data_IF_990844630263
#
_entry.id   IF_990844630263
#
_cell.length_a   1.000
_cell.length_b   1.000
_cell.length_c   1.000
_cell.angle_alpha   90.00
_cell.angle_beta   90.00
_cell.angle_gamma   90.00
#
_symmetry.space_group_name_H-M   'P 1'
#
loop_
_entity.id
_entity.type
_entity.pdbx_description
1 polymer ?
#
# COMPACT_ATOMS: atom_id res chain seq x y z
N UNK A 1 13.14 -8.34 10.11
CA UNK A 1 12.07 -8.97 10.04
C UNK A 1 10.99 -8.45 10.26
N UNK A 2 9.75 -8.20 10.01
CA UNK A 2 8.63 -7.41 9.93
C UNK A 2 8.15 -8.00 11.08
N UNK A 3 7.57 -7.09 11.95
CA UNK A 3 6.58 -7.70 13.43
C UNK A 3 4.98 -7.12 13.50
N UNK A 4 4.49 -7.83 14.60
CA UNK A 4 3.22 -6.39 14.85
C UNK A 4 3.69 -5.12 15.31
N UNK A 5 4.90 -5.25 15.92
CA UNK A 5 5.66 -3.65 16.48
C UNK A 5 6.00 -2.70 15.60
N UNK A 6 6.27 -3.09 14.04
CA UNK A 6 6.21 -2.43 12.84
C UNK A 6 5.56 -1.40 12.87
N UNK A 7 3.90 -1.93 13.03
CA UNK A 7 3.16 -0.92 12.90
C UNK A 7 3.27 0.53 13.50
N UNK A 8 4.25 0.47 15.13
CA UNK A 8 3.83 1.43 16.03
C UNK A 8 4.97 2.60 15.32
N UNK A 9 6.26 2.56 14.39
CA UNK A 9 6.74 3.12 13.64
C UNK A 9 5.87 4.30 13.15
N UNK A 10 4.66 4.19 12.60
CA UNK A 10 3.47 4.92 12.60
C UNK A 10 3.00 5.84 13.42
N UNK A 11 3.36 5.31 14.42
CA UNK A 11 2.34 6.29 15.73
C UNK A 11 2.95 7.33 16.65
N UNK A 12 3.26 7.92 15.16
CA UNK A 12 3.59 9.55 15.59
C UNK A 12 2.76 10.76 15.73
N UNK A 13 2.96 11.92 16.81
CA UNK A 13 1.95 12.88 16.61
C UNK A 13 1.72 13.77 15.33
N UNK A 14 2.99 14.31 14.48
CA UNK A 14 2.79 14.63 13.08
C UNK A 14 4.39 13.80 12.44
N UNK A 15 3.50 14.09 11.17
CA UNK A 15 4.36 13.70 9.98
C UNK A 15 4.98 14.76 9.50
N UNK A 16 4.78 16.37 9.49
CA UNK A 16 5.48 17.05 8.81
C UNK A 16 7.17 17.93 9.45
N UNK A 17 7.73 17.51 9.14
CA UNK A 17 8.63 18.42 9.54
C UNK A 17 8.48 19.96 10.44
N UNK A 18 8.07 20.67 9.56
CA UNK A 18 7.29 21.85 10.25
C UNK A 18 6.89 21.93 11.84
N UNK A 19 5.86 20.83 11.70
CA UNK A 19 5.27 20.59 12.87
C UNK A 19 6.40 19.78 13.84
N UNK A 20 6.78 18.97 13.51
CA UNK A 20 7.83 18.47 14.67
C UNK A 20 8.58 19.44 14.86
N UNK A 21 9.12 20.51 14.15
CA UNK A 21 10.37 21.74 14.77
C UNK A 21 9.34 22.00 15.40
N UNK A 22 8.32 22.79 15.37
CA UNK A 22 7.60 23.39 16.00
C UNK A 22 7.08 23.02 17.42
N UNK A 23 6.74 21.74 17.80
CA UNK A 23 6.33 21.28 18.90
C UNK A 23 7.15 20.04 19.53
N UNK A 24 8.23 19.88 18.84
CA UNK A 24 8.81 18.28 19.25
C UNK A 24 10.26 18.54 18.37
N UNK A 25 10.98 19.72 18.47
CA UNK A 25 12.31 19.49 17.99
C UNK A 25 13.02 18.65 18.42
N UNK A 26 13.36 17.89 19.30
CA UNK A 26 14.21 16.95 19.81
C UNK A 26 13.79 15.66 19.69
N UNK A 27 12.68 15.58 19.11
CA UNK A 27 12.42 14.09 18.76
C UNK A 27 12.59 13.66 17.13
N UNK A 28 13.23 14.79 16.17
CA UNK A 28 13.48 14.73 15.08
C UNK A 28 14.52 13.50 14.33
N UNK A 29 15.42 13.94 14.83
CA UNK A 29 16.88 12.80 14.83
C UNK A 29 16.48 11.34 15.19
N UNK A 30 15.23 11.13 16.34
CA UNK A 30 15.01 9.90 16.63
C UNK A 30 14.03 9.57 15.22
N UNK A 31 13.21 9.98 15.41
CA UNK A 31 12.14 9.87 14.17
C UNK A 31 13.09 9.16 12.80
N UNK A 32 13.97 9.99 12.21
CA UNK A 32 14.30 9.96 11.40
C UNK A 32 15.23 8.91 11.17
N UNK A 33 16.21 8.02 12.59
CA UNK A 33 16.88 7.30 12.68
C UNK A 33 15.65 6.07 12.84
N UNK A 34 14.63 5.82 13.13
CA UNK A 34 13.60 5.03 13.42
C UNK A 34 12.99 4.54 11.85
N UNK A 35 12.67 5.42 11.53
CA UNK A 35 12.44 5.41 9.89
C UNK A 35 13.15 5.21 8.47
N UNK A 36 14.24 5.15 8.91
CA UNK A 36 15.74 4.74 7.88
C UNK A 36 15.83 3.34 8.35
N UNK A 37 15.51 3.21 9.71
CA UNK A 37 16.12 1.43 9.70
C UNK A 37 14.85 0.61 9.46
N UNK A 38 13.60 1.20 9.63
CA UNK A 38 12.78 -0.02 9.28
C UNK A 38 12.17 0.18 8.06
N UNK A 39 12.99 1.36 7.25
CA UNK A 39 12.62 1.60 5.25
C UNK A 39 13.20 0.24 5.10
N UNK A 40 14.86 0.45 5.50
CA UNK A 40 15.81 -0.85 5.29
C UNK A 40 14.91 -2.21 5.26
N UNK A 41 14.48 -2.42 6.36
CA UNK A 41 14.00 -3.84 6.75
C UNK A 41 12.74 -3.97 5.48
N UNK A 42 11.88 -2.76 5.55
CA UNK A 42 10.77 -2.81 4.13
C UNK A 42 11.51 -3.37 3.18
N UNK A 43 12.60 -2.37 2.78
CA UNK A 43 13.46 -2.58 1.01
C UNK A 43 13.46 -3.57 0.72
N UNK A 44 14.03 -4.83 2.13
CA UNK A 44 15.04 -6.02 2.33
C UNK A 44 13.69 -7.46 1.98
N UNK A 45 12.57 -6.71 2.69
CA UNK A 45 11.03 -7.86 2.56
C UNK A 45 10.30 -7.88 0.89
N UNK A 46 10.57 -6.19 0.11
CA UNK A 46 10.11 -6.09 -1.01
C UNK A 46 10.87 -6.75 -2.14
N UNK A 47 12.18 -6.48 -1.61
CA UNK A 47 13.40 -7.31 -2.97
C UNK A 47 13.20 -8.86 -2.91
N UNK A 48 13.15 -9.67 -1.66
CA UNK A 48 12.96 -10.74 -1.13
C UNK A 48 11.16 -11.04 -2.42
N UNK A 49 10.36 -10.48 -2.29
CA UNK A 49 9.19 -10.81 -2.69
C UNK A 49 9.16 -10.68 -4.42
N UNK A 50 9.70 -9.12 -4.61
CA UNK A 50 9.90 -9.71 -5.95
C UNK A 50 11.04 -10.66 -6.97
N UNK A 51 11.83 -11.38 -5.89
CA UNK A 51 12.53 -12.17 -5.96
C UNK A 51 11.91 -13.58 -6.71
N UNK A 52 10.80 -13.88 -5.23
CA UNK A 52 9.79 -14.90 -5.08
C UNK A 52 8.85 -15.16 -6.35
N UNK A 53 8.15 -13.67 -6.97
CA UNK A 53 7.50 -13.54 -7.50
C UNK A 53 8.08 -13.98 -8.82
N UNK A 54 9.13 -13.04 -9.18
CA UNK A 54 10.19 -13.52 -10.95
C UNK A 54 9.12 -12.61 -11.57
N UNK A 55 9.77 -13.11 -12.98
CA UNK A 55 8.80 -12.88 -14.45
C UNK A 55 7.68 -13.59 -14.35
N UNK A 56 6.16 -13.06 -15.05
CA UNK A 56 6.31 -11.62 -15.64
C UNK A 56 6.42 -10.28 -14.84
N UNK A 57 6.75 -9.86 -13.84
CA UNK A 57 6.45 -8.79 -12.78
C UNK A 57 7.59 -7.72 -13.20
N UNK A 58 7.88 -6.75 -13.16
CA UNK A 58 9.22 -5.85 -13.56
C UNK A 58 9.30 -5.55 -11.98
N UNK A 59 10.77 -5.10 -11.98
CA UNK A 59 11.15 -4.49 -10.65
C UNK A 59 9.93 -3.91 -9.64
N UNK A 60 9.84 -4.24 -8.41
CA UNK A 60 9.07 -3.36 -7.69
C UNK A 60 9.36 -1.96 -7.96
N UNK A 61 8.10 -1.01 -7.47
CA UNK A 61 8.51 0.20 -7.44
C UNK A 61 8.25 -0.03 -5.59
N UNK A 62 9.35 1.12 -4.92
CA UNK A 62 9.57 1.32 -3.52
C UNK A 62 9.68 2.57 -2.91
N UNK A 63 8.46 3.41 -2.33
CA UNK A 63 8.05 4.43 -2.18
C UNK A 63 8.82 4.89 -0.74
N UNK A 64 9.94 6.28 -1.26
CA UNK A 64 10.27 6.67 0.30
C UNK A 64 9.68 6.41 1.35
N UNK A 65 10.52 6.55 2.56
CA UNK A 65 10.04 6.98 3.63
C UNK A 65 9.79 8.11 4.07
N UNK A 66 10.48 9.67 3.50
CA UNK A 66 9.89 10.51 3.25
C UNK A 66 10.22 11.22 1.87
N UNK A 67 9.31 12.32 1.75
CA UNK A 67 9.37 13.12 0.62
C UNK A 67 10.34 14.57 0.68
N UNK A 68 11.24 15.05 1.55
CA UNK A 68 11.93 15.97 1.88
C UNK A 68 11.08 16.86 2.79
N UNK A 69 9.72 17.04 2.90
CA UNK A 69 9.17 17.84 3.90
C UNK A 69 8.28 17.04 4.94
N UNK A 70 7.89 15.84 4.98
CA UNK A 70 7.38 15.31 5.87
C UNK A 70 7.89 13.41 5.66
N UNK A 71 7.82 12.43 6.69
CA UNK A 71 8.04 11.56 6.71
C UNK A 71 6.63 10.83 6.26
N UNK A 72 6.14 9.72 5.98
CA UNK A 72 5.30 9.21 5.35
C UNK A 72 4.47 8.67 6.62
N UNK A 73 3.19 8.26 6.38
CA UNK A 73 2.22 7.64 7.17
C UNK A 73 2.19 6.54 7.12
N UNK A 74 2.60 5.60 5.92
CA UNK A 74 2.63 4.09 5.68
C UNK A 74 4.19 3.70 4.66
N UNK A 75 4.73 2.77 4.91
CA UNK A 75 5.67 2.38 3.66
C UNK A 75 4.29 1.77 2.73
N UNK A 76 4.80 1.97 1.25
CA UNK A 76 3.90 1.79 0.29
C UNK A 76 5.14 1.12 -0.84
N UNK A 77 5.10 -0.18 -1.63
CA UNK A 77 5.33 -0.71 -2.68
C UNK A 77 4.53 -1.07 -3.82
N UNK A 78 4.86 -1.49 -5.21
CA UNK A 78 3.63 -2.25 -5.83
C UNK A 78 4.51 -2.71 -6.81
N UNK A 79 3.63 -3.32 -7.29
CA UNK A 79 4.33 -4.37 -8.75
C UNK A 79 3.25 -4.55 -10.29
N UNK A 80 4.34 -4.73 -11.17
CA UNK A 80 2.71 -4.62 -12.45
C UNK A 80 3.39 -6.21 -13.20
N UNK A 81 2.69 -6.44 -14.11
CA UNK A 81 3.60 -7.33 -14.86
C UNK A 81 4.62 -6.25 -15.83
N UNK A 82 5.24 -6.38 -16.34
CA UNK A 82 6.30 -5.55 -17.54
C UNK A 82 5.87 -5.13 -18.56
N UNK A 83 4.54 -5.91 -19.14
CA UNK A 83 4.02 -6.28 -20.13
C UNK A 83 2.32 -4.75 -20.02
N UNK A 84 2.23 -4.90 -18.76
CA UNK A 84 1.15 -3.49 -18.08
C UNK A 84 2.02 -2.25 -17.82
N UNK A 85 3.01 -2.06 -17.33
CA UNK A 85 4.24 -0.96 -16.64
C UNK A 85 3.15 -0.04 -16.65
N UNK A 86 2.60 0.52 -18.26
CA UNK A 86 2.00 1.62 -18.11
C UNK A 86 0.11 1.94 -17.49
N UNK A 87 -0.12 0.61 -17.28
CA UNK A 87 -1.91 0.25 -16.23
C UNK A 87 -1.22 1.53 -15.33
N UNK A 88 -2.36 1.53 -14.58
CA UNK A 88 -3.02 1.84 -13.59
C UNK A 88 -3.19 0.56 -12.37
N UNK A 89 -3.22 -0.05 -12.85
CA UNK A 89 -3.38 -1.44 -12.20
C UNK A 89 -2.42 -1.97 -11.68
N UNK A 90 -2.38 -2.19 -10.13
CA UNK A 90 -1.04 -2.56 -9.37
C UNK A 90 -1.56 -4.15 -8.34
N UNK A 91 -0.32 -4.51 -7.90
CA UNK A 91 -0.39 -5.56 -6.92
C UNK A 91 0.29 -4.73 -5.82
N UNK A 92 -0.29 -4.24 -4.75
CA UNK A 92 0.59 -3.54 -3.47
C UNK A 92 0.84 -4.13 -2.31
N UNK A 93 1.70 -3.66 -1.72
CA UNK A 93 1.94 -3.86 -0.26
C UNK A 93 2.08 -2.89 0.43
N UNK A 94 1.15 -2.40 1.47
CA UNK A 94 1.40 -1.93 2.36
C UNK A 94 1.16 -1.47 3.69
N UNK A 95 2.32 -1.06 4.44
CA UNK A 95 2.57 -1.15 6.43
C UNK A 95 1.93 0.38 6.43
N UNK A 96 1.27 0.56 7.28
CA UNK A 96 0.91 1.22 8.16
C UNK A 96 0.77 1.37 9.66
N UNK A 97 -0.30 2.02 10.71
CA UNK A 97 0.14 2.11 11.78
C UNK A 97 -0.91 1.03 12.85
N UNK A 98 -1.87 0.44 11.64
CA UNK A 98 -3.17 -0.65 11.51
C UNK A 98 -2.38 -2.58 11.40
N UNK A 99 -1.86 -2.41 10.28
CA UNK A 99 -1.69 -3.50 9.77
C UNK A 99 -0.57 -3.27 8.35
N UNK A 100 -0.54 -4.60 7.76
CA UNK A 100 0.46 -4.73 6.64
C UNK A 100 -1.02 -5.64 5.90
N UNK A 101 -1.21 -4.65 4.39
CA UNK A 101 -2.25 -5.32 3.19
C UNK A 101 -1.12 -5.83 2.07
N UNK A 102 -1.73 -6.76 1.44
CA UNK A 102 -1.56 -6.76 0.26
C UNK A 102 -3.06 -6.95 -0.45
N UNK A 103 -2.82 -5.93 -1.83
CA UNK A 103 -3.86 -5.82 -2.11
C UNK A 103 -4.12 -6.03 -4.21
N UNK A 104 -4.49 -6.17 -4.78
CA UNK A 104 -4.99 -5.61 -6.15
C UNK A 104 -5.91 -4.08 -6.05
N UNK A 105 -4.86 -3.36 -6.35
CA UNK A 105 -5.33 -2.03 -6.24
C UNK A 105 -5.68 -0.80 -7.57
N UNK A 106 -5.56 0.15 -7.74
CA UNK A 106 -5.58 1.02 -8.55
C UNK A 106 -5.30 2.48 -8.51
N UNK A 107 -4.34 2.36 -9.20
CA UNK A 107 -2.92 3.35 -8.67
C UNK A 107 -3.60 4.76 -9.47
N UNK A 108 -4.36 5.72 -8.74
CA UNK A 108 -4.73 6.99 -8.85
C UNK A 108 -4.36 8.44 -9.98
N UNK A 109 -2.87 8.26 -9.59
CA UNK A 109 -2.28 8.99 -10.06
C UNK A 109 -1.49 8.25 -11.00
N UNK A 110 -1.64 7.16 -12.04
CA UNK A 110 -1.62 6.90 -12.73
C UNK A 110 -2.64 6.60 -13.77
N UNK A 111 -3.87 6.88 -13.80
CA UNK A 111 -5.30 6.68 -14.39
C UNK A 111 -5.30 7.48 -15.18
N UNK A 112 -4.88 8.61 -15.57
CA UNK A 112 -4.98 9.68 -16.95
C UNK A 112 -4.40 8.68 -18.11
N UNK A 113 -2.94 8.22 -17.59
CA UNK A 113 -1.65 7.63 -18.46
C UNK A 113 -2.11 6.23 -18.64
N UNK A 114 -3.25 5.62 -18.09
CA UNK A 114 -3.47 4.16 -17.98
C UNK A 114 -4.12 3.87 -19.56
N UNK A 115 -3.44 2.31 -20.18
CA UNK A 115 -4.17 2.56 -21.46
C UNK A 115 -5.50 1.53 -21.40
N UNK A 116 -5.80 1.17 -19.84
CA UNK A 116 -7.26 0.89 -19.63
C UNK A 116 -8.10 1.67 -18.90
N UNK A 117 -9.04 1.61 -18.85
CA UNK A 117 -10.13 2.75 -17.76
C UNK A 117 -10.17 2.02 -16.50
N UNK A 118 -10.75 2.57 -15.74
CA UNK A 118 -10.98 2.01 -14.03
C UNK A 118 -12.43 1.20 -14.64
N UNK A 119 -13.46 1.21 -15.26
CA UNK A 119 -14.49 0.61 -15.40
C UNK A 119 -13.82 -0.80 -16.23
N UNK A 120 -12.81 -0.58 -16.99
CA UNK A 120 -12.51 -1.88 -17.60
C UNK A 120 -11.76 -2.67 -16.81
N UNK A 121 -11.08 -2.42 -15.96
CA UNK A 121 -10.03 -2.49 -15.10
C UNK A 121 -11.07 -3.52 -13.58
N UNK A 122 -12.49 -2.66 -13.42
CA UNK A 122 -13.22 -3.62 -12.85
C UNK A 122 -14.02 -4.91 -13.21
N UNK A 123 -13.61 -5.08 -14.60
CA UNK A 123 -14.57 -6.27 -15.00
C UNK A 123 -13.66 -8.00 -14.81
N UNK A 124 -12.65 -7.65 -13.86
CA UNK A 124 -12.82 -9.01 -13.24
C UNK A 124 -13.77 -9.31 -12.05
N UNK A 125 -14.32 -8.27 -11.86
CA UNK A 125 -15.27 -8.62 -10.89
C UNK A 125 -16.62 -9.49 -11.44
N UNK A 126 -16.75 -9.41 -13.03
CA UNK A 126 -17.74 -10.54 -13.92
C UNK A 126 -17.51 -11.76 -13.12
N UNK A 127 -16.12 -12.27 -13.24
CA UNK A 127 -15.40 -13.61 -13.27
C UNK A 127 -15.37 -14.40 -11.77
N UNK A 128 -15.45 -13.18 -10.53
CA UNK A 128 -14.62 -13.32 -9.03
C UNK A 128 -15.52 -14.51 -8.84
N UNK A 129 -14.55 -15.24 -7.94
CA UNK A 129 -15.23 -16.56 -7.37
C UNK A 129 -15.03 -16.00 -5.61
N UNK A 130 -16.45 -15.45 -5.36
CA UNK A 130 -16.49 -15.01 -4.03
C UNK A 130 -17.10 -16.02 -3.41
N UNK A 131 -17.02 -17.64 -3.24
CA UNK A 131 -16.66 -18.51 -2.41
C UNK A 131 -15.31 -18.72 -2.08
N UNK A 132 -14.72 -18.74 -3.11
CA UNK A 132 -12.68 -19.13 -2.92
C UNK A 132 -12.18 -17.97 -2.70
N UNK A 133 -12.78 -16.48 -2.36
CA UNK A 133 -12.09 -15.85 -1.77
C UNK A 133 -13.08 -15.11 -0.76
N UNK A 134 -14.30 -15.72 -0.14
CA UNK A 134 -15.22 -15.39 0.78
C UNK A 134 -14.81 -14.33 2.14
N UNK A 135 -13.10 -15.11 2.66
CA UNK A 135 -12.01 -14.33 3.42
C UNK A 135 -11.37 -13.76 3.10
N UNK A 136 -11.60 -12.67 2.07
CA UNK A 136 -10.89 -11.67 1.87
C UNK A 136 -11.58 -10.54 1.74
N UNK A 137 -10.65 -9.57 2.28
CA UNK A 137 -11.07 -8.03 2.78
C UNK A 137 -11.41 -7.72 1.21
N UNK A 138 -12.62 -6.74 1.59
CA UNK A 138 -12.63 -5.89 -0.38
C UNK A 138 -13.45 -4.89 0.23
N UNK A 139 -12.66 -3.66 -0.13
CA UNK A 139 -13.15 -2.30 -0.14
C UNK A 139 -13.86 -1.53 -1.35
N UNK A 140 -14.31 -0.53 -0.61
CA UNK A 140 -14.54 0.65 -1.80
C UNK A 140 -13.79 1.84 -1.96
N UNK A 141 -13.60 2.20 -2.95
CA UNK A 141 -12.86 3.64 -3.19
C UNK A 141 -12.98 4.70 -2.00
N UNK A 142 -14.48 4.84 -1.37
CA UNK A 142 -14.49 6.24 -0.24
C UNK A 142 -14.04 5.65 1.01
N UNK A 143 -13.56 4.15 1.32
CA UNK A 143 -12.70 3.51 2.46
C UNK A 143 -11.25 4.08 2.21
N UNK A 144 -11.10 4.73 3.66
CA UNK A 144 -9.43 4.92 4.07
C UNK A 144 -8.70 3.62 4.06
N UNK A 145 -7.45 3.50 3.99
CA UNK A 145 -6.30 2.29 4.15
C UNK A 145 -6.61 1.91 5.79
N UNK A 146 -7.25 2.95 6.79
CA UNK A 146 -7.40 2.67 8.24
C UNK A 146 -8.79 2.15 8.77
N UNK A 147 -9.68 1.88 7.53
CA UNK A 147 -11.14 1.64 8.10
C UNK A 147 -10.90 -0.32 8.05
N UNK A 148 -12.09 -0.87 9.11
CA UNK A 148 -12.41 -1.96 8.71
C UNK A 148 -13.46 -2.24 7.69
N UNK A 149 -12.33 -3.10 6.90
CA UNK A 149 -13.37 -3.75 5.76
C UNK A 149 -14.48 -4.93 6.07
N UNK A 150 -15.32 -5.19 5.30
CA UNK A 150 -16.16 -6.08 5.26
C UNK A 150 -14.90 -7.31 4.32
N UNK A 151 -15.25 -8.42 4.49
CA UNK A 151 -14.77 -9.93 3.56
C UNK A 151 -15.77 -9.50 2.84
N UNK A 152 -15.53 -10.75 1.66
CA UNK A 152 -16.34 -10.64 0.52
C UNK A 152 -17.54 -11.64 0.73
N UNK A 153 -17.32 -12.40 2.27
CA UNK A 153 -18.61 -13.02 2.26
C UNK A 153 -19.61 -12.19 3.17
N UNK A 154 -19.47 -10.79 3.39
CA UNK A 154 -20.27 -10.15 4.18
C UNK A 154 -20.65 -8.63 3.63
N UNK A 155 -20.03 -8.86 1.84
CA UNK A 155 -20.58 -7.78 1.24
C UNK A 155 -21.70 -8.48 0.54
N UNK A 156 -22.62 -7.69 0.22
CA UNK A 156 -24.14 -7.93 -0.61
C UNK A 156 -23.88 -7.97 -2.47
N UNK A 157 -24.34 -8.63 -3.24
CA UNK A 157 -23.84 -8.25 -4.68
C UNK A 157 -24.27 -6.85 -5.09
N UNK A 158 -24.63 -6.42 -4.51
CA UNK A 158 -25.21 -4.80 -4.84
C UNK A 158 -23.75 -3.88 -4.66
N UNK A 159 -22.92 -3.99 -3.57
CA UNK A 159 -21.85 -3.68 -2.77
C UNK A 159 -20.54 -4.10 -3.37
N UNK A 160 -20.69 -4.87 -4.28
CA UNK A 160 -19.61 -5.58 -5.10
C UNK A 160 -19.23 -4.80 -6.13
N UNK A 161 -20.31 -4.46 -6.64
CA UNK A 161 -20.32 -3.31 -8.35
C UNK A 161 -20.44 -1.84 -7.72
#
# INVERSE_FOLDING_TARGET
MLTPKSCDLFNIPFFQFAQLKKYQPESIPQIKADYKENWQIWQQLIQQVAADLGEPFAPPHIERWCNGWQVRAHFFAYFKYAQYKNSAAILSILLNRRRLSVSLDWHCYKADVSPIALPEYNRWLDNFDTEKYAAFDMWHGAESEYDDYRTVAQQSESDRR
#
